data_IF_298730876805
#
_entry.id   IF_298730876805
#
_cell.length_a   1.000
_cell.length_b   1.000
_cell.length_c   1.000
_cell.angle_alpha   90.00
_cell.angle_beta   90.00
_cell.angle_gamma   90.00
#
_symmetry.space_group_name_H-M   'P 1'
#
loop_
_entity.id
_entity.type
_entity.pdbx_description
1 polymer ?
#
# COMPACT_ATOMS: atom_id res chain seq x y z
N UNK A 1 19.88 24.41 1.41
CA UNK A 1 21.01 24.03 0.43
C UNK A 1 20.07 22.77 -0.67
N UNK A 2 19.24 22.88 -1.46
CA UNK A 2 18.38 22.00 -2.20
C UNK A 2 19.65 20.95 -3.22
N UNK A 3 19.70 20.11 -2.78
CA UNK A 3 20.13 19.18 -3.58
C UNK A 3 20.10 18.89 -4.49
N UNK A 4 20.48 19.24 -5.96
CA UNK A 4 20.10 19.02 -7.43
C UNK A 4 19.85 17.52 -7.11
N UNK A 5 18.50 16.92 -7.74
CA UNK A 5 18.39 15.84 -7.92
C UNK A 5 19.23 15.33 -9.61
N UNK A 6 20.34 14.53 -9.33
CA UNK A 6 20.97 14.12 -10.80
C UNK A 6 20.00 14.01 -12.14
N UNK A 7 20.38 13.63 -13.21
CA UNK A 7 19.73 13.73 -14.57
C UNK A 7 18.80 11.94 -14.43
N UNK A 8 19.53 11.36 -13.92
CA UNK A 8 18.57 9.68 -13.71
C UNK A 8 18.10 9.98 -12.79
N UNK A 9 18.38 10.43 -11.31
CA UNK A 9 17.14 10.44 -10.70
C UNK A 9 15.75 10.71 -11.08
N UNK A 10 15.85 11.55 -11.99
CA UNK A 10 14.52 12.69 -12.81
C UNK A 10 14.09 11.94 -13.06
N UNK A 11 14.67 10.85 -14.15
CA UNK A 11 14.43 9.99 -15.15
C UNK A 11 13.63 8.80 -14.48
N UNK A 12 14.12 8.18 -13.09
CA UNK A 12 13.73 7.19 -12.48
C UNK A 12 12.33 7.57 -11.76
N UNK A 13 12.19 8.85 -11.46
CA UNK A 13 10.96 9.45 -10.86
C UNK A 13 10.04 9.64 -11.86
N UNK A 14 10.34 9.35 -13.26
CA UNK A 14 9.12 9.91 -14.69
C UNK A 14 9.08 8.46 -14.97
N UNK A 15 9.80 7.48 -15.06
CA UNK A 15 9.57 5.87 -15.11
C UNK A 15 8.11 5.83 -14.52
N UNK A 16 8.80 5.54 -13.11
CA UNK A 16 7.95 5.33 -12.37
C UNK A 16 6.37 5.77 -11.93
N UNK A 17 6.70 6.96 -12.51
CA UNK A 17 5.19 7.69 -13.21
C UNK A 17 4.40 7.03 -14.07
N UNK A 18 4.83 6.45 -15.01
CA UNK A 18 4.83 6.22 -16.08
C UNK A 18 4.24 4.85 -15.71
N UNK A 19 5.03 4.00 -15.45
CA UNK A 19 4.81 2.70 -14.81
C UNK A 19 2.91 2.21 -14.01
N UNK A 20 3.18 3.86 -12.73
CA UNK A 20 1.97 3.25 -12.09
C UNK A 20 0.32 3.81 -12.94
N UNK A 21 0.76 4.94 -13.77
CA UNK A 21 -0.03 5.45 -15.11
C UNK A 21 -0.44 3.79 -15.53
N UNK A 22 0.33 3.47 -16.40
CA UNK A 22 -0.02 2.11 -16.95
C UNK A 22 -0.57 1.27 -15.87
N UNK A 23 -0.59 0.62 -15.22
CA UNK A 23 -1.06 -0.13 -13.95
C UNK A 23 -2.84 0.73 -14.15
N UNK A 24 -2.88 1.93 -13.56
CA UNK A 24 -3.91 2.28 -13.13
C UNK A 24 -4.92 2.03 -14.35
N UNK A 25 -4.07 2.79 -15.71
CA UNK A 25 -5.25 2.68 -17.21
C UNK A 25 -5.80 1.06 -17.06
N UNK A 26 -4.57 0.05 -17.21
CA UNK A 26 -4.86 -1.21 -17.37
C UNK A 26 -6.11 -1.80 -16.44
N UNK A 27 -6.01 -1.75 -15.14
CA UNK A 27 -6.90 -1.59 -13.95
C UNK A 27 -8.48 -0.63 -14.44
N UNK A 28 -8.27 0.01 -15.07
CA UNK A 28 -10.00 0.70 -15.02
C UNK A 28 -10.51 0.28 -16.27
N UNK A 29 -9.29 -0.35 -17.52
CA UNK A 29 -9.91 -0.91 -18.69
C UNK A 29 -10.42 -2.48 -18.13
N UNK A 30 -10.03 -3.02 -17.19
CA UNK A 30 -10.88 -4.10 -17.03
C UNK A 30 -11.84 -4.12 -15.99
N UNK A 31 -12.21 -2.82 -15.35
CA UNK A 31 -13.29 -1.87 -14.73
C UNK A 31 -13.47 -2.74 -13.30
N UNK A 32 -11.82 -2.55 -12.66
CA UNK A 32 -11.52 -2.58 -11.57
C UNK A 32 -11.80 -0.92 -10.52
N UNK A 33 -12.61 -1.31 -9.54
CA UNK A 33 -12.31 0.22 -8.96
C UNK A 33 -11.08 0.14 -8.28
N UNK A 34 -10.51 1.60 -8.02
CA UNK A 34 -9.45 2.01 -7.32
C UNK A 34 -9.95 2.44 -6.08
N UNK A 35 -9.80 1.56 -4.83
CA UNK A 35 -10.24 2.14 -3.46
C UNK A 35 -8.53 2.77 -2.61
N UNK A 36 -8.72 3.31 -1.61
CA UNK A 36 -7.89 3.33 -0.43
C UNK A 36 -8.24 2.98 0.80
N UNK A 37 -7.18 2.95 1.75
CA UNK A 37 -7.04 2.30 3.07
C UNK A 37 -6.40 3.02 4.29
N UNK A 38 -7.04 2.69 5.40
CA UNK A 38 -5.92 3.64 6.58
C UNK A 38 -4.90 2.58 6.80
N UNK A 39 -4.11 3.11 6.79
CA UNK A 39 -2.45 2.80 7.15
C UNK A 39 -2.38 2.15 8.81
N UNK A 40 -2.96 2.67 9.40
CA UNK A 40 -3.31 2.62 10.96
C UNK A 40 -4.31 1.90 11.10
N UNK A 41 -4.21 0.37 11.49
CA UNK A 41 -5.24 -0.27 11.76
C UNK A 41 -5.05 -1.15 12.82
N UNK A 42 -6.35 -2.14 13.48
CA UNK A 42 -6.22 -2.82 14.88
C UNK A 42 -4.98 -3.70 14.36
N UNK A 43 -5.27 -4.73 13.80
CA UNK A 43 -4.47 -5.58 13.25
C UNK A 43 -2.93 -4.98 12.26
N UNK A 44 -2.57 -6.32 11.93
CA UNK A 44 -1.20 -6.77 11.27
C UNK A 44 -1.30 -6.72 9.40
N UNK A 45 -2.45 -7.73 9.26
CA UNK A 45 -3.07 -7.71 8.12
C UNK A 45 -3.29 -9.08 8.05
N UNK A 46 -3.54 -9.52 6.51
CA UNK A 46 -3.95 -11.01 6.29
C UNK A 46 -2.74 -11.68 6.64
N UNK A 47 -2.53 -12.59 7.41
CA UNK A 47 -1.77 -13.55 8.07
C UNK A 47 -0.24 -13.01 8.52
N UNK A 48 -0.01 -11.74 8.21
CA UNK A 48 1.07 -11.31 8.44
C UNK A 48 1.71 -10.96 9.86
N UNK A 49 2.76 -11.71 9.79
CA UNK A 49 4.30 -12.57 10.94
C UNK A 49 3.63 -10.44 12.70
N UNK A 50 2.88 -10.66 13.33
CA UNK A 50 3.27 -10.06 14.35
C UNK A 50 4.61 -9.48 14.33
N UNK A 51 5.43 -10.34 14.58
CA UNK A 51 7.13 -10.08 14.50
C UNK A 51 7.56 -9.01 13.54
N UNK A 52 6.61 -9.03 12.61
CA UNK A 52 7.26 -8.24 11.50
C UNK A 52 5.97 -6.87 11.31
N UNK A 53 5.59 -6.54 12.55
CA UNK A 53 4.28 -5.21 12.31
C UNK A 53 5.32 -4.35 12.71
N UNK A 54 5.19 -3.12 12.54
CA UNK A 54 5.12 -1.68 13.22
C UNK A 54 4.27 -1.52 14.04
N UNK A 55 4.25 -1.79 15.39
CA UNK A 55 3.49 -1.79 16.43
C UNK A 55 3.65 -0.20 17.32
N UNK A 56 2.71 0.76 16.57
CA UNK A 56 2.21 2.10 17.33
C UNK A 56 2.09 1.90 19.08
N UNK A 57 3.19 2.04 19.56
CA UNK A 57 3.12 2.75 20.78
C UNK A 57 2.58 3.67 21.86
N UNK A 58 2.33 4.64 21.15
CA UNK A 58 1.65 5.54 21.40
C UNK A 58 0.32 6.20 21.06
N UNK A 59 -0.36 4.63 20.10
CA UNK A 59 -1.60 4.59 20.33
C UNK A 59 -2.50 4.15 21.25
N UNK A 60 -3.97 4.82 21.57
CA UNK A 60 -4.81 4.97 22.96
C UNK A 60 -4.83 3.29 22.54
N UNK A 61 -5.30 2.71 21.24
CA UNK A 61 -5.22 1.42 21.31
C UNK A 61 -4.61 0.70 20.68
N UNK A 62 -4.10 -0.47 20.92
CA UNK A 62 -3.66 -1.33 20.44
C UNK A 62 -3.58 -1.67 18.47
N UNK A 63 -2.75 -0.34 18.14
CA UNK A 63 -2.64 -0.51 16.57
C UNK A 63 -1.32 -0.50 15.72
N UNK A 64 -1.39 -0.98 14.27
CA UNK A 64 -0.02 -1.39 13.49
C UNK A 64 -0.02 -0.18 12.64
N UNK A 65 1.43 -0.18 11.87
CA UNK A 65 1.02 0.00 10.50
C UNK A 65 1.05 -1.22 9.66
N UNK A 66 -0.05 -0.89 8.62
CA UNK A 66 -0.57 -2.35 7.57
C UNK A 66 0.47 -2.41 6.87
N UNK A 67 0.83 -3.67 6.71
CA UNK A 67 1.66 -4.51 5.81
C UNK A 67 1.01 -4.82 4.59
N UNK A 68 -0.40 -4.80 4.38
CA UNK A 68 -1.48 -5.21 3.41
C UNK A 68 -2.65 -4.78 3.93
N UNK A 69 -3.59 -4.32 2.34
CA UNK A 69 -4.89 -3.66 2.27
C UNK A 69 -5.36 -4.98 2.36
N UNK A 70 -5.02 -6.04 2.36
CA UNK A 70 -5.76 -7.56 1.48
C UNK A 70 -7.20 -7.52 1.92
N UNK A 71 -6.83 -7.59 3.71
CA UNK A 71 -8.53 -7.83 4.38
C UNK A 71 -9.61 -6.87 4.36
N UNK A 72 -8.96 -5.17 3.78
CA UNK A 72 -9.80 -4.60 3.82
C UNK A 72 -10.77 -4.51 2.24
N UNK A 73 -9.79 -4.83 1.45
CA UNK A 73 -10.18 -4.92 -0.04
C UNK A 73 -11.36 -6.23 -0.11
N UNK A 74 -10.58 -7.64 0.69
CA UNK A 74 -11.98 -8.54 0.72
C UNK A 74 -13.18 -7.80 0.90
N UNK A 75 -13.35 -7.27 2.21
CA UNK A 75 -14.63 -7.00 3.05
C UNK A 75 -15.28 -5.61 1.56
N UNK A 76 -14.74 -4.95 1.12
CA UNK A 76 -15.12 -3.95 0.37
C UNK A 76 -15.60 -4.86 -0.82
N UNK A 77 -15.16 -6.25 -1.44
CA UNK A 77 -15.50 -6.97 -2.41
C UNK A 77 -16.29 -7.68 -2.24
N UNK A 78 -16.99 -8.03 -0.50
CA UNK A 78 -18.14 -9.07 -0.01
C UNK A 78 -19.06 -8.35 0.28
N UNK A 79 -19.22 -6.41 1.10
CA UNK A 79 -20.31 -6.15 1.13
C UNK A 79 -20.92 -4.98 0.48
N UNK A 80 -20.11 -5.12 -0.76
CA UNK A 80 -20.83 -4.17 -1.85
C UNK A 80 -21.01 -4.85 -3.06
N UNK A 81 -20.76 -5.76 -3.31
CA UNK A 81 -20.85 -6.67 -4.45
C UNK A 81 -20.12 -6.35 -5.55
N UNK A 82 -18.58 -6.23 -5.43
CA UNK A 82 -17.75 -5.38 -6.19
C UNK A 82 -16.79 -6.72 -7.01
N UNK A 83 -16.88 -6.76 -8.32
CA UNK A 83 -16.11 -7.72 -9.27
C UNK A 83 -14.76 -7.72 -8.74
N UNK A 84 -13.96 -6.42 -9.09
CA UNK A 84 -12.85 -6.35 -9.05
C UNK A 84 -12.46 -4.73 -7.83
N UNK A 85 -11.43 -4.81 -7.26
CA UNK A 85 -11.12 -3.97 -6.13
C UNK A 85 -9.47 -4.20 -6.93
N UNK A 86 -8.17 -2.20 -6.41
CA UNK A 86 -7.13 -2.45 -6.18
C UNK A 86 -6.60 -1.36 -5.44
N UNK A 87 -5.35 -0.84 -5.08
CA UNK A 87 -5.24 -0.16 -4.33
C UNK A 87 -3.51 0.10 -4.78
N UNK A 88 -3.19 1.71 -4.76
CA UNK A 88 -2.23 2.31 -4.94
C UNK A 88 -1.42 2.90 -2.84
N UNK A 89 -1.03 1.93 -2.24
CA UNK A 89 -0.64 2.17 -0.87
C UNK A 89 1.01 2.28 -0.58
N UNK A 90 1.09 2.80 0.63
CA UNK A 90 2.31 2.14 1.20
C UNK A 90 1.65 0.76 2.08
N UNK A 91 2.67 0.09 2.23
CA UNK A 91 3.12 -1.31 3.45
C UNK A 91 4.50 -1.28 3.61
N UNK A 92 4.10 -1.23 5.03
CA UNK A 92 5.61 -1.14 6.20
C UNK A 92 5.39 -2.53 6.37
N UNK A 93 6.74 -3.24 6.13
CA UNK A 93 7.34 -4.11 7.12
C UNK A 93 8.25 -4.31 8.08
N UNK A 94 8.48 -4.71 8.99
CA UNK A 94 9.34 -4.29 9.98
C UNK A 94 10.41 -5.77 9.95
N UNK A 95 10.83 -5.85 8.56
CA UNK A 95 11.79 -7.53 7.88
C UNK A 95 13.14 -6.51 8.54
N UNK A 96 14.25 -7.58 8.82
CA UNK A 96 15.45 -7.21 8.86
C UNK A 96 15.81 -6.86 7.02
N UNK A 97 16.40 -6.01 7.20
CA UNK A 97 16.77 -5.30 5.73
C UNK A 97 18.02 -6.59 5.23
N UNK A 98 17.86 -7.10 3.59
CA UNK A 98 18.70 -7.81 3.10
C UNK A 98 19.66 -6.92 3.11
N UNK A 99 20.80 -7.32 3.64
CA UNK A 99 21.89 -7.06 4.00
C UNK A 99 22.94 -6.58 2.37
#
# INVERSE_FOLDING_TARGET
MLCKMSSELKRLVVLKAAVVSAIRKEMNGRGAVESYYNKITGGSGACESINTAFMLKNAPKLSFLSQTDQLLMEAEILEYDIDAIWTLGRSYRNEPRAG
#
